data_IF_509615227847
#
_entry.id   IF_509615227847
#
_cell.length_a   1.000
_cell.length_b   1.000
_cell.length_c   1.000
_cell.angle_alpha   90.00
_cell.angle_beta   90.00
_cell.angle_gamma   90.00
#
_symmetry.space_group_name_H-M   'P 1'
#
loop_
_entity.id
_entity.type
_entity.pdbx_description
1 polymer ?
#
# COMPACT_ATOMS: atom_id res chain seq x y z
N UNK A 1 -19.25 -25.18 -19.44
CA UNK A 1 -19.30 -23.48 -19.97
C UNK A 1 -18.06 -23.03 -18.61
N UNK A 2 -17.03 -22.37 -19.77
CA UNK A 2 -15.83 -21.97 -19.53
C UNK A 2 -15.44 -21.35 -20.35
N UNK A 3 -15.82 -20.10 -20.44
CA UNK A 3 -15.52 -19.63 -21.89
C UNK A 3 -14.65 -17.92 -21.59
N UNK A 4 -15.08 -17.39 -20.77
CA UNK A 4 -14.77 -16.48 -19.93
C UNK A 4 -13.79 -16.27 -18.79
N UNK A 5 -12.97 -16.09 -18.96
CA UNK A 5 -11.71 -16.14 -17.68
C UNK A 5 -11.23 -14.85 -17.32
N UNK A 6 -10.62 -14.57 -16.28
CA UNK A 6 -10.13 -13.39 -15.59
C UNK A 6 -9.27 -12.86 -16.70
N UNK A 7 -8.45 -13.13 -17.40
CA UNK A 7 -7.45 -12.73 -18.13
C UNK A 7 -8.41 -12.15 -18.95
N UNK A 8 -9.52 -12.57 -20.01
CA UNK A 8 -10.50 -11.47 -20.56
C UNK A 8 -11.26 -10.38 -19.98
N UNK A 9 -10.40 -10.00 -18.90
CA UNK A 9 -11.25 -8.94 -17.83
C UNK A 9 -9.89 -7.81 -18.86
N UNK A 10 -9.03 -8.20 -18.44
CA UNK A 10 -7.73 -7.25 -19.12
C UNK A 10 -7.22 -7.06 -20.18
N UNK A 11 -7.69 -8.59 -21.55
CA UNK A 11 -7.76 -8.26 -22.76
C UNK A 11 -8.46 -7.78 -23.37
N UNK A 12 -9.80 -7.61 -22.94
CA UNK A 12 -10.36 -7.10 -23.22
C UNK A 12 -11.07 -5.34 -23.08
N UNK A 13 -10.12 -5.04 -21.92
CA UNK A 13 -10.64 -3.74 -21.41
C UNK A 13 -11.86 -3.68 -21.31
N UNK A 14 -12.23 -5.00 -20.23
CA UNK A 14 -14.09 -4.69 -20.28
C UNK A 14 -14.07 -3.51 -18.73
N UNK A 15 -13.48 -3.67 -17.73
CA UNK A 15 -13.50 -1.86 -17.19
C UNK A 15 -13.94 -1.07 -17.81
N UNK A 16 -13.33 -0.50 -18.43
CA UNK A 16 -13.31 0.80 -19.42
C UNK A 16 -14.33 0.96 -20.31
N UNK A 17 -15.18 -0.54 -20.86
CA UNK A 17 -16.50 0.14 -21.85
C UNK A 17 -17.62 -0.06 -20.54
N UNK A 18 -17.31 -0.30 -19.66
CA UNK A 18 -18.52 -0.02 -18.76
C UNK A 18 -18.59 1.13 -17.50
N UNK A 19 -17.35 2.39 -17.86
CA UNK A 19 -18.03 3.56 -17.12
C UNK A 19 -18.76 4.49 -16.93
N UNK A 20 -19.58 4.49 -18.48
CA UNK A 20 -20.92 4.76 -18.60
C UNK A 20 -22.19 4.34 -18.16
N UNK A 21 -22.28 2.64 -17.11
CA UNK A 21 -23.63 2.25 -17.79
C UNK A 21 -23.99 1.16 -16.74
N UNK A 22 -22.95 0.82 -15.85
CA UNK A 22 -23.50 -0.31 -14.83
C UNK A 22 -22.52 -0.54 -13.64
N UNK A 23 -22.77 -0.01 -12.62
CA UNK A 23 -22.02 -0.03 -11.23
C UNK A 23 -22.22 -1.90 -10.95
N UNK A 24 -23.40 -2.38 -11.19
CA UNK A 24 -23.64 -4.14 -10.69
C UNK A 24 -22.46 -4.98 -11.82
N UNK A 25 -22.14 -4.31 -12.95
CA UNK A 25 -21.05 -5.10 -13.58
C UNK A 25 -19.79 -4.80 -13.36
N UNK A 26 -19.13 -3.37 -13.23
CA UNK A 26 -18.45 -3.21 -12.91
C UNK A 26 -17.94 -4.16 -11.29
N UNK A 27 -18.33 -4.22 -10.29
CA UNK A 27 -18.71 -4.69 -9.06
C UNK A 27 -18.11 -6.06 -9.33
N UNK A 28 -19.08 -6.62 -9.95
CA UNK A 28 -18.92 -8.30 -11.09
C UNK A 28 -17.29 -8.46 -11.24
N UNK A 29 -16.79 -7.60 -12.15
CA UNK A 29 -15.82 -7.40 -12.94
C UNK A 29 -14.39 -7.88 -11.88
N UNK A 30 -14.72 -6.14 -10.73
CA UNK A 30 -13.51 -6.08 -9.71
C UNK A 30 -13.79 -7.50 -8.98
N UNK A 31 -14.90 -8.19 -8.06
CA UNK A 31 -14.89 -9.09 -7.63
C UNK A 31 -14.13 -9.98 -8.27
N UNK A 32 -14.28 -10.62 -9.43
CA UNK A 32 -13.63 -11.46 -10.26
C UNK A 32 -12.15 -11.41 -9.69
N UNK A 33 -11.82 -9.96 -10.48
CA UNK A 33 -10.27 -9.83 -10.46
C UNK A 33 -9.73 -8.11 -10.51
N UNK A 34 -9.70 -7.72 -8.85
CA UNK A 34 -9.10 -6.77 -8.39
C UNK A 34 -8.16 -6.07 -9.08
N UNK A 35 -7.20 -7.11 -9.15
CA UNK A 35 -5.83 -6.61 -10.06
C UNK A 35 -5.75 -5.60 -11.52
N UNK A 36 -6.99 -5.76 -12.39
CA UNK A 36 -7.64 -5.08 -13.35
C UNK A 36 -7.76 -3.82 -13.01
N UNK A 37 -7.59 -3.20 -11.23
CA UNK A 37 -7.49 -1.69 -10.97
C UNK A 37 -6.56 -1.07 -10.83
N UNK A 38 -4.95 -1.95 -11.43
CA UNK A 38 -3.56 -1.61 -12.05
C UNK A 38 -3.09 -1.91 -13.14
N UNK A 39 -4.14 -2.54 -13.94
CA UNK A 39 -4.30 -2.16 -15.42
C UNK A 39 -4.03 -1.22 -16.59
N UNK A 40 -2.99 -0.62 -16.90
CA UNK A 40 -2.44 0.73 -17.17
C UNK A 40 -2.93 0.00 -18.75
N UNK A 41 -3.77 0.93 -19.09
CA UNK A 41 -4.63 0.67 -20.93
C UNK A 41 -3.61 1.77 -21.74
N UNK A 42 -4.47 1.78 -22.74
CA UNK A 42 -3.60 3.04 -23.36
C UNK A 42 -3.12 4.29 -23.14
N UNK A 43 -2.18 4.82 -22.87
CA UNK A 43 -1.49 6.29 -22.45
C UNK A 43 -1.05 5.81 -21.19
N UNK A 44 -1.12 4.81 -20.33
CA UNK A 44 -0.44 4.50 -19.10
C UNK A 44 -1.92 4.86 -18.20
N UNK A 45 -3.17 5.04 -18.87
CA UNK A 45 -4.33 5.22 -17.95
C UNK A 45 -5.03 4.12 -17.25
N UNK A 46 -5.17 4.72 -15.60
CA UNK A 46 -6.14 3.63 -14.79
C UNK A 46 -7.55 3.76 -14.91
N UNK A 47 -8.19 2.40 -14.69
CA UNK A 47 -9.59 2.76 -14.63
C UNK A 47 -10.05 3.80 -13.47
N UNK A 48 -9.02 4.58 -12.85
CA UNK A 48 -9.40 5.61 -11.98
C UNK A 48 -8.95 6.73 -12.81
N UNK A 49 -8.54 7.05 -13.79
CA UNK A 49 -8.60 8.07 -14.81
C UNK A 49 -9.42 8.39 -15.61
N UNK A 50 -10.23 7.03 -16.36
CA UNK A 50 -11.26 6.84 -17.18
C UNK A 50 -12.58 7.49 -16.32
N UNK A 51 -12.42 7.39 -14.87
CA UNK A 51 -13.74 7.14 -13.95
C UNK A 51 -13.42 8.99 -13.72
N UNK A 52 -12.69 9.80 -13.28
CA UNK A 52 -12.49 11.26 -13.24
C UNK A 52 -12.75 11.50 -14.13
N UNK A 53 -12.12 11.25 -15.78
CA UNK A 53 -12.07 11.93 -17.18
C UNK A 53 -13.91 11.78 -17.75
N UNK A 54 -14.00 10.64 -17.47
CA UNK A 54 -15.17 10.60 -18.28
C UNK A 54 -16.50 10.24 -17.57
N UNK A 55 -16.52 9.67 -16.46
CA UNK A 55 -17.67 9.43 -15.42
C UNK A 55 -18.20 10.45 -14.79
N UNK A 56 -19.25 9.94 -13.37
CA UNK A 56 -19.19 10.99 -12.64
C UNK A 56 -18.63 10.95 -11.54
N UNK A 57 -18.96 11.77 -10.63
CA UNK A 57 -17.99 11.81 -8.89
C UNK A 57 -18.68 10.38 -8.67
N UNK A 58 -19.72 9.83 -8.63
CA UNK A 58 -19.99 8.85 -8.30
C UNK A 58 -19.32 7.60 -8.60
N UNK A 59 -18.96 7.61 -10.10
CA UNK A 59 -18.54 6.49 -10.96
C UNK A 59 -17.16 6.48 -9.99
N UNK A 60 -16.43 7.81 -10.30
CA UNK A 60 -14.92 8.12 -9.76
C UNK A 60 -14.87 7.34 -8.04
N UNK A 61 -16.06 7.57 -7.25
CA UNK A 61 -15.91 7.00 -5.96
C UNK A 61 -15.98 5.55 -5.67
N UNK A 62 -16.93 5.02 -6.81
CA UNK A 62 -17.32 3.86 -6.45
C UNK A 62 -15.87 2.86 -7.32
N UNK A 63 -15.18 3.83 -7.60
CA UNK A 63 -13.63 2.88 -8.29
C UNK A 63 -12.24 2.99 -7.46
N UNK A 64 -12.62 4.33 -6.74
CA UNK A 64 -11.84 4.56 -5.40
C UNK A 64 -11.98 3.97 -4.23
N UNK A 65 -13.50 3.70 -4.04
CA UNK A 65 -13.59 2.82 -2.89
C UNK A 65 -13.41 1.41 -2.91
N UNK A 66 -13.48 0.65 -4.69
CA UNK A 66 -13.05 -0.35 -4.75
C UNK A 66 -11.65 -1.09 -4.68
N UNK A 67 -10.69 0.44 -5.02
CA UNK A 67 -9.21 0.69 -4.51
C UNK A 67 -9.17 -0.03 -3.12
N UNK A 68 -9.74 0.92 -2.33
CA UNK A 68 -9.02 0.95 -0.66
C UNK A 68 -9.95 -0.54 -0.44
N UNK A 69 -10.67 -1.10 -0.74
CA UNK A 69 -11.36 -2.15 -0.28
C UNK A 69 -10.45 -3.20 -0.33
N UNK A 70 -10.23 -3.37 -1.61
CA UNK A 70 -9.42 -4.65 -2.09
C UNK A 70 -7.65 -4.30 -1.86
N UNK A 71 -7.57 -3.32 -1.80
CA UNK A 71 -6.30 -3.10 -1.49
C UNK A 71 -5.72 -2.14 -0.50
N UNK A 72 -6.45 -2.12 0.55
CA UNK A 72 -6.51 -1.21 2.24
C UNK A 72 -4.89 -0.69 2.26
N UNK A 73 -3.88 -1.88 2.66
CA UNK A 73 -2.72 -1.37 2.78
C UNK A 73 -1.74 -0.44 2.17
N UNK A 74 -2.13 -0.07 0.94
CA UNK A 74 -0.95 0.60 0.40
C UNK A 74 -1.05 1.14 -1.38
N UNK A 75 -1.96 0.33 -2.11
CA UNK A 75 -2.19 0.41 -3.41
C UNK A 75 -3.14 1.41 -3.78
N UNK A 76 -4.14 1.27 -3.03
CA UNK A 76 -5.55 1.89 -2.97
C UNK A 76 -5.85 3.43 -2.64
N UNK A 77 -4.83 3.89 -1.57
CA UNK A 77 -5.07 5.56 -1.80
C UNK A 77 -3.54 6.04 -2.87
N UNK A 78 -2.54 5.23 -3.07
CA UNK A 78 -1.43 5.56 -4.45
C UNK A 78 -2.65 5.55 -5.80
N UNK A 79 -3.59 4.85 -5.88
CA UNK A 79 -4.20 4.41 -7.28
C UNK A 79 -4.77 6.22 -7.54
N UNK A 80 -5.30 7.01 -6.59
CA UNK A 80 -5.19 8.40 -6.83
C UNK A 80 -4.15 9.54 -7.41
N UNK A 81 -2.79 8.73 -6.90
CA UNK A 81 -1.81 10.01 -7.15
C UNK A 81 -1.06 8.84 -7.95
N UNK A 82 -1.02 7.92 -8.75
CA UNK A 82 -0.58 7.16 -9.79
C UNK A 82 -0.59 7.96 -11.03
N UNK A 83 0.73 8.42 -11.57
CA UNK A 83 0.51 9.22 -12.37
C UNK A 83 0.50 8.27 -14.07
N UNK A 84 -0.01 9.21 -14.98
CA UNK A 84 -0.41 8.15 -16.43
C UNK A 84 0.78 8.94 -17.61
N UNK A 85 1.32 8.35 -18.41
CA UNK A 85 1.76 8.76 -19.33
C UNK A 85 2.61 10.45 -19.84
N UNK A 86 1.17 11.58 -19.47
CA UNK A 86 1.29 12.74 -19.29
C UNK A 86 1.72 13.06 -17.65
N UNK A 87 2.47 12.51 -16.63
CA UNK A 87 2.53 12.96 -15.67
C UNK A 87 0.52 13.81 -14.92
N UNK A 88 -0.25 13.45 -15.32
CA UNK A 88 -1.05 13.57 -14.71
C UNK A 88 -1.61 12.54 -14.01
N UNK A 89 -2.42 12.85 -13.10
CA UNK A 89 -2.94 11.00 -11.58
C UNK A 89 -4.64 11.52 -11.50
N UNK A 90 -5.09 10.46 -11.56
CA UNK A 90 -6.43 10.55 -11.17
C UNK A 90 -7.40 11.68 -10.33
N UNK A 91 -6.60 12.02 -9.10
CA UNK A 91 -6.73 13.25 -8.31
C UNK A 91 -7.03 14.18 -8.58
N UNK A 92 -5.86 15.05 -9.60
CA UNK A 92 -5.89 16.13 -10.70
C UNK A 92 -6.73 15.91 -11.52
N UNK A 93 -6.86 14.78 -12.27
CA UNK A 93 -8.38 15.19 -13.59
C UNK A 93 -9.73 15.25 -12.80
N UNK A 94 -9.52 14.70 -11.47
CA UNK A 94 -11.06 14.26 -10.92
C UNK A 94 -11.49 15.92 -10.34
N UNK A 95 -10.23 16.78 -9.51
CA UNK A 95 -10.37 18.04 -9.36
C UNK A 95 -10.76 19.11 -10.18
N UNK A 96 -10.30 19.23 -11.06
CA UNK A 96 -10.53 19.76 -12.43
C UNK A 96 -11.90 19.95 -13.12
N UNK A 97 -12.37 18.63 -12.70
CA UNK A 97 -13.89 18.34 -13.32
C UNK A 97 -14.94 18.69 -12.23
N UNK A 98 -14.92 18.36 -11.28
CA UNK A 98 -15.39 18.16 -9.89
C UNK A 98 -15.68 19.23 -8.84
N UNK A 99 -13.71 19.81 -8.67
CA UNK A 99 -13.52 20.98 -7.79
C UNK A 99 -12.95 20.34 -6.64
N UNK A 100 -12.11 20.99 -6.46
CA UNK A 100 -11.38 20.48 -5.11
C UNK A 100 -11.92 19.82 -3.71
N UNK A 101 -12.67 20.51 -3.10
CA UNK A 101 -13.70 20.72 -2.24
C UNK A 101 -14.63 18.94 -2.22
N UNK A 102 -15.14 18.81 -3.80
CA UNK A 102 -16.15 18.24 -3.69
C UNK A 102 -15.30 16.19 -3.81
N UNK A 103 -14.32 17.01 -4.56
CA UNK A 103 -13.49 15.25 -4.82
C UNK A 103 -13.02 14.60 -3.65
N UNK A 104 -12.42 15.72 -2.61
CA UNK A 104 -11.51 15.44 -1.43
C UNK A 104 -12.64 14.99 -0.40
N UNK A 105 -14.14 15.81 -0.49
CA UNK A 105 -14.72 15.14 0.22
C UNK A 105 -15.15 13.35 0.32
N UNK A 106 -15.31 13.57 -1.20
CA UNK A 106 -15.60 12.00 -1.59
C UNK A 106 -14.26 10.94 -1.16
N UNK A 107 -12.93 11.48 -1.26
CA UNK A 107 -12.21 10.92 -1.19
C UNK A 107 -12.70 10.30 0.43
N UNK A 108 -12.44 11.61 1.47
CA UNK A 108 -12.56 11.32 3.21
C UNK A 108 -13.79 10.22 3.69
N UNK A 109 -14.47 10.56 2.75
CA UNK A 109 -15.79 9.68 2.97
C UNK A 109 -15.40 7.95 3.04
N UNK A 110 -14.88 8.02 1.93
CA UNK A 110 -14.39 6.73 1.52
C UNK A 110 -13.46 6.00 2.43
N UNK A 111 -12.02 6.86 2.61
CA UNK A 111 -11.21 6.25 3.55
C UNK A 111 -11.83 5.99 5.18
N UNK A 112 -13.04 7.09 5.29
CA UNK A 112 -13.96 6.74 6.72
C UNK A 112 -14.44 5.57 6.46
N UNK A 113 -15.30 5.43 5.60
CA UNK A 113 -16.46 3.83 5.51
C UNK A 113 -15.33 2.85 5.32
N UNK A 114 -14.28 3.01 5.32
CA UNK A 114 -12.84 1.54 4.97
C UNK A 114 -12.31 1.50 6.27
N UNK A 115 -12.57 2.29 7.25
CA UNK A 115 -11.80 2.21 8.10
C UNK A 115 -11.32 0.90 9.15
N UNK A 116 -11.92 -0.02 9.05
CA UNK A 116 -12.12 -1.48 9.37
C UNK A 116 -10.52 -1.79 9.11
N UNK A 117 -10.16 -1.44 7.82
CA UNK A 117 -9.13 -1.96 7.80
C UNK A 117 -8.00 -0.69 7.37
N UNK A 118 -7.35 -0.35 8.79
CA UNK A 118 -6.51 0.82 8.99
C UNK A 118 -5.37 0.53 7.83
N UNK A 119 -5.05 2.19 7.14
CA UNK A 119 -4.19 2.00 5.93
C UNK A 119 -2.50 2.09 7.24
N UNK A 120 -1.49 1.33 6.36
CA UNK A 120 -0.38 1.68 7.23
C UNK A 120 0.01 2.45 6.87
N UNK A 121 -0.22 3.64 7.09
CA UNK A 121 0.14 5.00 6.96
C UNK A 121 1.65 5.04 6.29
N UNK A 122 2.58 4.65 7.32
CA UNK A 122 4.45 4.61 7.22
C UNK A 122 4.98 3.66 5.88
N UNK A 123 4.34 2.72 5.92
CA UNK A 123 4.38 2.07 4.81
C UNK A 123 3.90 2.77 3.09
N UNK A 124 2.62 3.29 3.68
CA UNK A 124 2.00 3.75 2.53
C UNK A 124 3.35 5.15 2.10
N UNK A 125 3.54 6.06 3.15
CA UNK A 125 4.35 7.03 3.02
C UNK A 125 5.53 6.79 2.56
N UNK A 126 6.31 5.35 2.61
CA UNK A 126 7.76 5.12 2.23
C UNK A 126 7.41 4.36 0.32
N UNK A 127 6.33 3.98 0.46
CA UNK A 127 6.01 3.28 -0.59
C UNK A 127 6.09 4.33 -2.04
N UNK A 128 5.15 5.30 -1.39
CA UNK A 128 4.60 6.47 -2.23
C UNK A 128 6.10 7.60 -2.16
N UNK A 129 6.85 7.22 -2.09
CA UNK A 129 8.15 7.95 -1.98
C UNK A 129 9.27 7.45 -2.83
N UNK A 130 8.98 6.05 -2.62
CA UNK A 130 10.03 5.66 -3.50
C UNK A 130 9.82 5.09 -5.22
N UNK A 131 8.37 4.99 -5.49
CA UNK A 131 7.78 4.62 -6.45
C UNK A 131 7.47 5.74 -7.52
N UNK A 132 8.42 6.10 -8.54
CA UNK A 132 8.59 7.49 -9.22
C UNK A 132 6.94 7.41 -10.09
N UNK A 133 6.17 6.35 -10.09
CA UNK A 133 4.58 6.67 -10.78
C UNK A 133 3.89 7.14 -9.69
N UNK A 134 4.06 7.44 -8.18
CA UNK A 134 3.28 7.78 -7.58
C UNK A 134 3.46 9.50 -7.52
N UNK A 135 3.03 10.20 -7.95
CA UNK A 135 3.24 11.71 -8.00
C UNK A 135 3.43 12.89 -6.31
N UNK A 136 3.82 13.00 -6.21
CA UNK A 136 4.29 13.62 -4.41
C UNK A 136 3.61 14.29 -3.95
N UNK A 137 2.35 14.31 -4.45
CA UNK A 137 0.93 15.06 -3.44
C UNK A 137 0.46 13.88 -3.09
N UNK A 138 1.08 12.81 -3.37
CA UNK A 138 1.07 11.86 -2.28
C UNK A 138 1.16 11.35 -0.93
N UNK A 139 2.49 11.64 -1.14
CA UNK A 139 3.57 12.42 -0.02
C UNK A 139 2.96 13.37 1.20
N UNK A 140 2.68 14.67 0.79
CA UNK A 140 1.86 15.48 1.06
C UNK A 140 0.57 15.19 1.59
N UNK A 141 -0.18 14.58 1.22
CA UNK A 141 -1.19 14.12 1.66
C UNK A 141 -1.34 13.26 2.57
N UNK A 142 -0.24 12.12 2.68
CA UNK A 142 -0.16 11.01 3.91
C UNK A 142 0.69 11.88 4.85
N UNK A 143 1.11 13.11 5.38
CA UNK A 143 1.66 13.82 6.10
C UNK A 143 0.61 14.70 6.66
N UNK A 144 0.09 15.08 5.87
CA UNK A 144 -1.16 15.95 6.08
C UNK A 144 -2.41 15.46 7.32
N UNK A 145 -2.37 13.94 6.94
CA UNK A 145 -3.28 12.97 7.49
C UNK A 145 -2.55 12.48 8.87
N UNK A 146 -1.67 12.54 8.96
CA UNK A 146 -1.02 11.89 10.11
C UNK A 146 0.11 12.72 10.58
N UNK A 147 0.34 13.85 10.85
CA UNK A 147 1.77 15.20 11.23
C UNK A 147 2.66 14.42 12.02
N UNK A 148 2.45 13.62 12.85
CA UNK A 148 3.38 12.59 14.03
C UNK A 148 3.78 12.10 13.01
N UNK A 149 3.59 10.95 11.53
CA UNK A 149 4.51 9.87 11.30
C UNK A 149 5.70 10.02 11.07
N UNK A 150 6.25 11.42 11.34
CA UNK A 150 7.75 10.90 11.11
C UNK A 150 8.34 10.99 12.18
N UNK A 151 7.87 11.52 13.25
CA UNK A 151 8.57 11.23 14.80
C UNK A 151 8.16 9.55 14.93
N UNK A 152 7.24 9.43 14.78
CA UNK A 152 6.75 7.95 14.91
C UNK A 152 7.94 7.04 14.32
N UNK A 153 8.40 7.42 12.90
CA UNK A 153 9.42 6.68 12.34
C UNK A 153 10.82 6.95 13.07
N UNK A 154 11.28 7.85 13.23
CA UNK A 154 12.32 8.19 13.71
C UNK A 154 12.20 7.35 15.55
N UNK A 155 11.51 7.49 15.83
CA UNK A 155 11.45 6.80 17.31
C UNK A 155 11.48 5.36 17.37
N UNK A 156 11.69 4.83 16.27
CA UNK A 156 10.94 3.21 15.92
C UNK A 156 12.44 3.20 16.05
N UNK A 157 13.47 3.50 15.43
CA UNK A 157 14.81 2.87 15.30
C UNK A 157 15.53 2.82 16.39
N UNK A 158 15.38 3.86 17.05
CA UNK A 158 15.37 3.84 18.83
C UNK A 158 15.28 2.48 19.54
N UNK A 159 14.71 2.07 19.35
CA UNK A 159 14.03 0.53 20.40
C UNK A 159 14.65 -0.50 19.59
N UNK A 160 15.28 -0.73 18.39
CA UNK A 160 15.99 -1.88 17.60
C UNK A 160 17.37 -1.63 18.14
N UNK A 161 17.60 -0.11 17.89
CA UNK A 161 19.23 -0.40 18.42
C UNK A 161 19.36 -0.85 19.89
N UNK A 162 18.69 -0.35 21.00
CA UNK A 162 19.13 -0.48 22.22
C UNK A 162 19.22 -1.96 22.69
N UNK A 163 18.00 -2.77 22.06
CA UNK A 163 17.88 -4.17 22.06
C UNK A 163 19.24 -4.98 21.65
N UNK A 164 20.16 -4.26 20.92
CA UNK A 164 21.18 -4.93 20.34
C UNK A 164 22.60 -4.93 20.88
N UNK A 165 22.56 -3.68 21.86
CA UNK A 165 24.03 -3.53 22.69
C UNK A 165 23.67 -4.05 24.01
N UNK A 166 22.46 -4.63 24.76
CA UNK A 166 22.23 -5.11 26.00
C UNK A 166 22.95 -6.63 26.02
N UNK A 167 23.46 -7.60 24.42
CA UNK A 167 23.32 -9.04 24.93
C UNK A 167 25.07 -9.14 24.47
N UNK A 168 25.56 -7.87 24.23
CA UNK A 168 27.26 -8.07 23.96
C UNK A 168 28.13 -7.90 25.38
N UNK A 169 27.66 -7.79 26.94
CA UNK A 169 28.35 -7.37 28.27
C UNK A 169 28.42 -8.74 29.11
N UNK A 170 28.39 -9.86 28.96
CA UNK A 170 28.81 -10.74 30.32
C UNK A 170 29.51 -11.91 30.02
N UNK A 171 30.54 -12.26 29.46
CA UNK A 171 31.05 -13.50 30.42
C UNK A 171 32.47 -12.71 30.74
N UNK A 172 32.62 -12.07 32.35
CA UNK A 172 34.19 -12.03 33.03
C UNK A 172 34.79 -13.43 32.97
N UNK A 173 35.77 -13.35 33.10
CA UNK A 173 36.81 -13.90 33.64
C UNK A 173 36.11 -15.11 35.40
N UNK A 174 36.90 -16.42 34.95
CA UNK A 174 36.79 -17.42 35.96
C UNK A 174 38.45 -18.00 35.85
N UNK A 175 39.43 -17.75 36.53
CA UNK A 175 40.72 -18.00 36.82
C UNK A 175 41.11 -19.31 36.80
N UNK A 176 42.67 -19.45 36.30
CA UNK A 176 42.90 -20.90 36.43
C UNK A 176 43.51 -21.07 37.85
N UNK A 177 43.42 -22.78 38.51
CA UNK A 177 43.74 -22.74 39.34
C UNK A 177 44.48 -24.30 39.13
N UNK A 178 46.00 -24.71 39.14
CA UNK A 178 46.41 -26.17 39.00
C UNK A 178 45.89 -26.54 40.74
N UNK A 179 45.89 -27.96 40.48
CA UNK A 179 45.78 -28.72 41.70
C UNK A 179 46.50 -30.04 41.30
N UNK A 180 47.55 -30.63 41.69
CA UNK A 180 48.57 -31.60 41.49
C UNK A 180 47.54 -32.80 42.58
N UNK A 181 47.69 -33.94 42.48
CA UNK A 181 47.94 -34.78 43.04
C UNK A 181 47.47 -36.53 42.66
N UNK A 182 48.67 -36.79 42.26
CA UNK A 182 49.41 -38.19 42.84
C UNK A 182 48.15 -39.73 43.06
N UNK A 183 48.63 -40.68 42.02
CA UNK A 183 48.51 -41.65 42.19
C UNK A 183 47.44 -42.56 42.87
N UNK A 184 47.07 -43.90 41.89
CA UNK A 184 47.75 -45.48 42.35
C UNK A 184 47.06 -46.29 41.24
N UNK A 185 47.58 -47.43 41.01
CA UNK A 185 47.52 -48.69 40.16
C UNK A 185 46.88 -49.46 41.13
N UNK A 186 46.05 -50.48 39.67
CA UNK A 186 45.80 -51.80 39.49
C UNK A 186 45.47 -52.29 38.85
N UNK A 187 45.99 -53.38 38.22
CA UNK A 187 46.22 -54.80 36.78
C UNK A 187 44.90 -56.21 37.29
N UNK A 188 44.97 -56.42 36.23
CA UNK A 188 44.24 -57.77 36.03
C UNK A 188 42.79 -57.70 35.78
N UNK A 189 41.95 -58.68 35.16
CA UNK A 189 42.77 -59.49 33.89
C UNK A 189 42.29 -59.46 32.97
#
# INVERSE_FOLDING_TARGET
MGVFKKEDIQRYELLDRLFNYADTRFRFLIEWDPSSLFHRINSGWLPLHLAASESSIRGFRLVFEAGIRYFPNKKGICLLFTTDGYDDTPFQEACGRFGYEEVMKSVEDTLIRNSDTPINTTEALIMAAIDENIHLDCVYFLLRRQPDILHTLLSSKHATVTAMTVDSSTSKAINNNRDSEKRKRKRGI
#
